data_IF_487042123163
#
_entry.id   IF_487042123163
#
_cell.length_a   1.000
_cell.length_b   1.000
_cell.length_c   1.000
_cell.angle_alpha   90.00
_cell.angle_beta   90.00
_cell.angle_gamma   90.00
#
_symmetry.space_group_name_H-M   'P 1'
#
loop_
_entity.id
_entity.type
_entity.pdbx_description
1 polymer ?
#
# COMPACT_ATOMS: atom_id res chain seq x y z
N UNK A 1 11.36 12.83 22.35
CA UNK A 1 10.76 12.61 21.05
C UNK A 1 11.55 11.58 20.10
N UNK A 2 11.09 10.57 19.67
CA UNK A 2 11.45 9.33 19.24
C UNK A 2 11.06 8.95 17.77
N UNK A 3 11.49 8.86 16.72
CA UNK A 3 10.62 8.40 15.43
C UNK A 3 11.11 7.10 15.27
N UNK A 4 10.17 6.54 14.90
CA UNK A 4 10.36 5.41 14.47
C UNK A 4 10.17 4.66 13.13
N UNK A 5 10.95 4.10 12.48
CA UNK A 5 11.29 3.61 10.93
C UNK A 5 10.79 2.51 10.99
N UNK A 6 10.38 1.66 10.30
CA UNK A 6 9.60 0.05 10.13
C UNK A 6 11.22 -0.24 8.85
N UNK A 7 11.20 -1.41 8.93
CA UNK A 7 11.90 -2.08 7.50
C UNK A 7 10.85 -2.50 6.68
N UNK A 8 10.81 -2.68 5.31
CA UNK A 8 10.29 -2.76 4.09
C UNK A 8 9.60 -4.15 4.72
N UNK A 9 9.99 -5.15 5.33
CA UNK A 9 9.12 -6.14 5.20
C UNK A 9 8.11 -6.00 6.70
N UNK A 10 8.61 -5.27 7.59
CA UNK A 10 7.83 -4.72 8.59
C UNK A 10 6.04 -4.35 8.43
N UNK A 11 6.83 -3.61 7.47
CA UNK A 11 5.75 -2.47 7.02
C UNK A 11 4.37 -3.69 5.88
N UNK A 12 5.36 -4.13 4.63
CA UNK A 12 4.31 -5.59 4.33
C UNK A 12 3.97 -6.52 5.21
N UNK A 13 4.26 -6.50 6.07
CA UNK A 13 3.42 -7.30 6.76
C UNK A 13 2.03 -6.57 7.44
N UNK A 14 1.98 -5.18 7.91
CA UNK A 14 1.23 -4.54 8.24
C UNK A 14 0.27 -4.20 6.94
N UNK A 15 0.86 -3.70 6.19
CA UNK A 15 -0.30 -3.48 5.18
C UNK A 15 -0.98 -4.63 4.64
N UNK A 16 -0.36 -6.21 4.70
CA UNK A 16 -0.96 -7.25 4.62
C UNK A 16 -2.12 -7.61 5.66
N UNK A 17 -1.89 -7.02 6.66
CA UNK A 17 -2.92 -7.66 7.74
C UNK A 17 -3.91 -6.38 7.84
N UNK A 18 -3.98 -5.23 7.19
CA UNK A 18 -5.04 -4.17 7.26
C UNK A 18 -5.70 -4.51 5.83
N UNK A 19 -4.80 -5.23 4.66
CA UNK A 19 -5.98 -5.88 3.67
C UNK A 19 -6.54 -6.78 4.55
N UNK A 20 -6.19 -7.67 5.07
CA UNK A 20 -7.16 -8.75 5.77
C UNK A 20 -8.69 -8.07 6.43
N UNK A 21 -8.34 -7.32 7.11
CA UNK A 21 -8.95 -5.92 7.65
C UNK A 21 -9.82 -5.60 6.43
N UNK A 22 -9.79 -5.29 5.85
CA UNK A 22 -10.38 -4.24 4.70
C UNK A 22 -11.35 -5.66 3.76
N UNK A 23 -11.12 -6.82 3.96
CA UNK A 23 -11.59 -7.62 2.87
C UNK A 23 -11.21 -7.36 1.41
N UNK A 24 -9.45 -7.04 1.67
CA UNK A 24 -9.56 -6.65 0.16
C UNK A 24 -8.32 -7.84 -0.23
N UNK A 25 -8.40 -8.78 -1.10
CA UNK A 25 -7.34 -9.54 -1.74
C UNK A 25 -5.68 -8.84 -1.49
N UNK A 26 -4.70 -8.87 -1.27
CA UNK A 26 -3.78 -8.40 -1.89
C UNK A 26 -2.74 -8.73 -1.78
N UNK A 27 -2.11 -9.69 -3.06
CA UNK A 27 -0.37 -10.69 -3.00
C UNK A 27 0.47 -9.52 -2.24
N UNK A 28 1.38 -10.70 -2.14
CA UNK A 28 2.70 -10.10 -1.12
C UNK A 28 3.17 -9.15 -1.90
N UNK A 29 3.43 -9.34 -3.65
CA UNK A 29 4.36 -8.29 -4.25
C UNK A 29 3.62 -7.08 -4.05
N UNK A 30 2.05 -6.93 -4.07
CA UNK A 30 1.62 -5.80 -4.49
C UNK A 30 1.84 -5.47 -2.31
N UNK A 31 1.63 -5.74 -1.51
CA UNK A 31 1.57 -5.35 -0.17
C UNK A 31 3.04 -4.46 0.02
N UNK A 32 4.32 -5.36 -1.05
CA UNK A 32 5.75 -5.21 -0.83
C UNK A 32 5.94 -4.03 -1.48
N UNK A 33 5.59 -3.47 -2.82
CA UNK A 33 5.23 -2.52 -3.33
C UNK A 33 4.76 -1.05 -2.49
N UNK A 34 3.70 -1.26 -1.88
CA UNK A 34 2.97 -0.24 -0.87
C UNK A 34 4.45 -0.30 0.10
N UNK A 35 4.97 -1.14 0.64
CA UNK A 35 5.64 -1.29 1.67
C UNK A 35 7.17 0.03 1.38
N UNK A 36 7.28 -0.41 0.26
CA UNK A 36 8.59 0.46 -0.24
C UNK A 36 8.41 2.04 -0.31
N UNK A 37 7.20 2.00 -0.71
CA UNK A 37 7.13 3.69 -0.99
C UNK A 37 6.46 4.79 0.30
N UNK A 38 6.39 3.46 1.22
CA UNK A 38 5.99 4.08 2.51
C UNK A 38 6.67 4.98 3.53
N UNK A 39 7.85 4.97 3.28
CA UNK A 39 9.26 5.38 3.90
C UNK A 39 9.29 5.41 5.40
N UNK A 40 9.43 3.67 6.10
CA UNK A 40 9.24 3.37 7.25
C UNK A 40 8.18 4.04 7.56
N UNK A 41 7.73 4.52 7.35
CA UNK A 41 6.24 4.77 8.17
C UNK A 41 4.45 4.39 8.35
N UNK A 42 4.05 3.24 9.16
CA UNK A 42 3.34 2.28 8.99
C UNK A 42 1.80 3.40 8.56
N UNK A 43 1.97 4.74 9.41
CA UNK A 43 0.54 5.80 8.60
C UNK A 43 0.52 5.90 7.72
N UNK A 44 1.69 5.86 6.72
CA UNK A 44 1.62 6.18 5.75
C UNK A 44 1.12 4.88 4.50
N UNK A 45 1.51 4.03 5.44
CA UNK A 45 1.95 2.65 4.19
C UNK A 45 0.09 2.18 4.37
N UNK A 46 -0.77 2.74 5.60
CA UNK A 46 -2.07 2.55 5.74
C UNK A 46 -2.57 3.37 4.80
N UNK A 47 -2.47 4.42 4.13
CA UNK A 47 -2.96 5.38 3.51
C UNK A 47 -2.54 5.17 2.59
N UNK A 48 -1.56 4.76 1.91
CA UNK A 48 -1.44 4.11 0.63
C UNK A 48 -1.94 3.19 0.34
N UNK A 49 -2.42 2.05 1.06
CA UNK A 49 -3.08 1.02 1.09
C UNK A 49 -4.65 1.01 0.59
N UNK A 50 -5.15 1.81 1.56
CA UNK A 50 -6.82 2.66 1.18
C UNK A 50 -6.62 3.47 -0.36
N UNK A 51 -5.98 4.01 -1.00
CA UNK A 51 -5.81 4.27 -2.24
C UNK A 51 -5.56 3.62 -3.48
N UNK A 52 -4.52 2.84 -3.06
CA UNK A 52 -4.64 0.98 -4.23
C UNK A 52 -5.50 0.46 -4.05
N UNK A 53 -6.54 0.33 -2.74
CA UNK A 53 -7.72 -0.51 -2.88
C UNK A 53 -8.39 0.37 -3.37
N UNK A 54 -8.56 1.68 -3.80
CA UNK A 54 -9.66 2.30 -4.36
C UNK A 54 -10.03 2.27 -5.76
N UNK A 55 -8.13 2.56 -5.86
CA UNK A 55 -7.83 2.26 -7.53
C UNK A 55 -8.31 1.13 -8.04
N UNK A 56 -8.20 0.16 -7.26
CA UNK A 56 -8.20 -1.77 -7.89
C UNK A 56 -9.73 -1.89 -8.05
N UNK A 57 -10.56 -0.98 -7.54
CA UNK A 57 -11.70 -1.53 -7.47
C UNK A 57 -12.17 -0.49 -8.33
N UNK A 58 -11.62 0.46 -8.74
CA UNK A 58 -12.53 1.02 -10.15
C UNK A 58 -11.58 0.69 -11.32
N UNK A 59 -10.63 0.37 -11.35
CA UNK A 59 -10.12 0.27 -12.39
C UNK A 59 -9.47 -1.35 -12.60
N UNK A 60 -9.39 -1.92 -11.67
CA UNK A 60 -9.17 -3.81 -11.61
C UNK A 60 -10.53 -4.55 -11.12
N UNK A 61 -10.20 -5.64 -10.75
CA UNK A 61 -11.29 -6.25 -10.19
C UNK A 61 -11.14 -6.49 -8.89
N UNK A 62 -10.89 -5.44 -8.01
CA UNK A 62 -10.34 -5.49 -6.68
C UNK A 62 -9.04 -5.80 -5.95
N UNK A 63 -8.01 -6.17 -6.71
CA UNK A 63 -7.34 -7.25 -6.28
C UNK A 63 -5.54 -6.19 -6.29
N UNK A 64 -4.68 -6.45 -5.50
CA UNK A 64 -3.63 -5.67 -4.99
C UNK A 64 -2.52 -6.36 -5.55
N UNK A 65 -1.94 -5.97 -6.42
CA UNK A 65 -0.92 -6.86 -7.08
C UNK A 65 0.30 -5.83 -7.12
N UNK A 66 1.58 -6.09 -7.55
CA UNK A 66 2.74 -4.98 -7.92
C UNK A 66 2.53 -4.30 -8.80
N UNK A 67 1.69 -4.61 -10.18
CA UNK A 67 1.28 -3.84 -10.84
C UNK A 67 0.17 -3.03 -10.78
N UNK A 68 -0.74 -3.51 -9.96
CA UNK A 68 -1.91 -2.33 -9.53
C UNK A 68 -1.42 -1.39 -7.92
N UNK A 69 -0.44 -1.98 -7.56
CA UNK A 69 -0.12 -1.21 -6.36
C UNK A 69 1.12 0.01 -7.04
N UNK A 70 1.39 -0.34 -8.18
CA UNK A 70 2.30 0.72 -8.79
C UNK A 70 1.67 1.54 -10.01
N UNK A 71 0.81 1.17 -10.38
CA UNK A 71 -0.06 1.93 -11.37
C UNK A 71 -0.78 3.39 -9.99
N UNK A 72 -1.62 2.89 -9.39
CA UNK A 72 -1.60 3.02 -8.00
C UNK A 72 -0.83 4.44 -7.44
N UNK A 73 0.50 4.02 -7.08
CA UNK A 73 0.84 4.74 -6.44
C UNK A 73 1.34 6.31 -7.22
N UNK A 74 2.00 5.56 -8.94
CA UNK A 74 2.48 6.44 -9.82
C UNK A 74 1.07 7.70 -10.15
N UNK A 75 -0.07 7.34 -9.66
CA UNK A 75 -1.09 8.32 -9.90
C UNK A 75 -0.89 9.04 -8.83
N UNK A 76 -0.45 8.56 -7.22
CA UNK A 76 -0.78 9.65 -6.66
C UNK A 76 0.53 10.66 -6.55
N UNK A 77 2.27 9.77 -6.53
CA UNK A 77 2.69 10.84 -7.27
C UNK A 77 2.73 11.90 -8.27
N UNK A 78 1.88 11.81 -9.04
CA UNK A 78 1.99 13.04 -10.03
C UNK A 78 0.74 13.86 -9.18
N UNK A 79 0.06 13.76 -8.46
CA UNK A 79 -1.07 14.69 -7.22
C UNK A 79 -0.02 15.00 -6.42
N UNK A 80 -0.08 16.52 -6.34
CA UNK A 80 0.60 17.18 -5.52
C UNK A 80 -0.17 17.23 -4.39
N UNK A 81 0.24 17.19 -3.40
CA UNK A 81 -0.65 17.12 -2.24
C UNK A 81 -0.03 17.55 -1.43
#
# INVERSE_FOLDING_TARGET
LRLEFYTVEELARIVTRSAGLLNVPAEPDGTLEIAKRSRGTPRIANRLLRRVRDYAEVKGDGRIDAATADRALKMLDVDPQ
#
